data_IF_226440669675
#
_entry.id   IF_226440669675
#
_cell.length_a   1.000
_cell.length_b   1.000
_cell.length_c   1.000
_cell.angle_alpha   90.00
_cell.angle_beta   90.00
_cell.angle_gamma   90.00
#
_symmetry.space_group_name_H-M   'P 1'
#
loop_
_entity.id
_entity.type
_entity.pdbx_description
1 polymer ?
#
# COMPACT_ATOMS: atom_id res chain seq x y z
N UNK A 1 3.76 20.30 4.22
CA UNK A 1 3.36 19.67 3.85
C UNK A 1 4.42 18.24 3.39
N UNK A 2 5.17 19.04 2.66
CA UNK A 2 7.00 18.13 2.43
C UNK A 2 7.51 17.35 3.26
N UNK A 3 7.75 17.93 4.61
CA UNK A 3 8.19 17.29 5.70
C UNK A 3 7.51 16.26 5.85
N UNK A 4 6.45 15.52 5.53
CA UNK A 4 5.68 14.24 6.54
C UNK A 4 5.55 13.47 5.30
N UNK A 5 6.02 13.43 4.06
CA UNK A 5 6.11 12.95 3.30
C UNK A 5 7.23 12.00 2.75
N UNK A 6 8.57 13.72 3.04
CA UNK A 6 9.92 12.94 3.18
C UNK A 6 10.31 11.59 4.38
N UNK A 7 9.16 11.96 5.44
CA UNK A 7 9.49 11.49 6.65
C UNK A 7 9.04 9.79 6.30
N UNK A 8 7.77 9.81 5.94
CA UNK A 8 7.37 8.37 4.86
C UNK A 8 7.95 7.61 3.97
N UNK A 9 8.98 8.49 3.08
CA UNK A 9 9.60 8.10 2.24
C UNK A 9 11.04 7.41 3.05
N UNK A 10 11.67 8.18 3.92
CA UNK A 10 12.48 7.32 4.86
C UNK A 10 11.99 6.39 5.45
N UNK A 11 11.11 6.18 6.23
CA UNK A 11 10.57 5.00 6.85
C UNK A 11 9.91 3.75 5.94
N UNK A 12 9.87 3.79 4.89
CA UNK A 12 10.04 2.84 3.86
C UNK A 12 11.09 2.58 3.68
N UNK A 13 11.97 3.16 2.78
CA UNK A 13 13.43 2.82 2.43
C UNK A 13 14.00 2.24 3.61
N UNK A 14 13.93 2.86 5.04
CA UNK A 14 14.71 2.13 6.14
C UNK A 14 14.20 1.14 6.91
N UNK A 15 12.83 0.84 6.11
CA UNK A 15 12.46 -0.33 6.87
C UNK A 15 13.01 -1.67 7.09
N UNK A 16 13.35 -2.22 8.03
CA UNK A 16 14.08 -3.78 8.04
C UNK A 16 13.04 -4.53 8.19
N UNK A 17 13.60 -5.39 7.69
CA UNK A 17 12.62 -6.95 7.40
C UNK A 17 12.66 -7.66 9.07
N UNK A 18 11.80 -7.94 9.34
CA UNK A 18 11.19 -8.27 10.54
C UNK A 18 11.89 -9.67 10.57
N UNK A 19 12.58 -10.41 10.87
CA UNK A 19 13.12 -11.48 10.93
C UNK A 19 12.07 -12.43 11.50
N UNK A 20 10.76 -12.92 10.98
CA UNK A 20 10.37 -13.66 10.81
C UNK A 20 10.77 -15.19 10.75
N UNK A 21 10.74 -16.01 11.99
CA UNK A 21 11.66 -17.10 11.75
C UNK A 21 10.90 -17.89 10.88
N UNK A 22 11.76 -18.99 9.89
CA UNK A 22 11.08 -20.04 9.01
C UNK A 22 10.73 -21.12 9.32
N UNK A 23 9.08 -21.05 9.40
CA UNK A 23 8.18 -22.18 9.25
C UNK A 23 7.40 -22.07 10.90
N UNK A 24 7.09 -21.10 11.37
CA UNK A 24 6.14 -21.51 12.53
C UNK A 24 4.63 -20.96 11.94
N UNK A 25 5.09 -19.46 11.78
CA UNK A 25 4.06 -18.62 11.44
C UNK A 25 3.05 -18.78 10.07
N UNK A 26 4.21 -19.15 8.91
CA UNK A 26 3.53 -19.83 7.54
C UNK A 26 3.16 -21.37 7.58
N UNK A 27 2.96 -22.42 8.62
CA UNK A 27 2.47 -22.84 8.71
C UNK A 27 1.08 -23.27 9.63
N UNK A 28 0.45 -22.33 9.63
CA UNK A 28 -0.48 -21.67 10.43
C UNK A 28 -1.96 -21.87 9.42
N UNK A 29 -2.56 -22.32 9.34
CA UNK A 29 -3.67 -22.45 8.60
C UNK A 29 -4.71 -20.92 8.87
N UNK A 30 -4.68 -20.07 9.07
CA UNK A 30 -4.62 -18.83 9.32
C UNK A 30 -3.51 -17.81 8.08
N UNK A 31 -2.75 -18.66 7.93
CA UNK A 31 -1.34 -17.36 7.74
C UNK A 31 -1.73 -17.10 5.80
N UNK A 32 -2.07 -17.79 5.28
CA UNK A 32 -2.75 -17.14 3.56
C UNK A 32 -3.54 -16.14 4.22
N UNK A 33 -4.38 -16.12 4.69
CA UNK A 33 -5.60 -15.41 5.45
C UNK A 33 -4.98 -13.93 5.56
N UNK A 34 -4.23 -13.97 6.13
CA UNK A 34 -3.18 -13.14 6.86
C UNK A 34 -2.49 -12.12 5.89
N UNK A 35 -1.53 -12.96 5.48
CA UNK A 35 -1.10 -12.66 3.48
C UNK A 35 -1.81 -11.69 2.69
N UNK A 36 -3.08 -12.24 2.73
CA UNK A 36 -4.31 -11.53 1.64
C UNK A 36 -4.55 -10.20 2.17
N UNK A 37 -5.08 -9.97 4.01
CA UNK A 37 -5.09 -8.97 4.08
C UNK A 37 -3.85 -8.43 4.58
N UNK A 38 -2.85 -8.39 4.68
CA UNK A 38 -1.75 -7.98 4.18
C UNK A 38 -1.37 -6.94 3.48
N UNK A 39 -1.81 -7.70 2.25
CA UNK A 39 -1.92 -7.08 0.61
C UNK A 39 -2.88 -5.93 0.63
N UNK A 40 -4.01 -6.08 1.31
CA UNK A 40 -5.46 -4.89 1.05
C UNK A 40 -4.88 -3.31 0.97
N UNK A 41 -4.47 -3.20 1.51
CA UNK A 41 -3.72 -1.59 2.03
C UNK A 41 -3.32 -1.05 0.50
N UNK A 42 -2.01 -1.92 0.03
CA UNK A 42 -1.25 -1.92 -1.41
C UNK A 42 -2.86 -1.53 -2.62
N UNK A 43 -3.69 -2.78 -2.40
CA UNK A 43 -4.51 -2.69 -3.65
C UNK A 43 -5.49 -1.73 -3.14
N UNK A 44 -6.05 -1.13 -2.21
CA UNK A 44 -6.73 0.25 -1.68
C UNK A 44 -5.97 1.37 -2.47
N UNK A 45 -5.14 1.16 -2.54
CA UNK A 45 -3.89 2.21 -2.78
C UNK A 45 -3.91 2.59 -4.16
N UNK A 46 -3.72 1.63 -4.82
CA UNK A 46 -3.85 1.35 -6.30
C UNK A 46 -4.93 2.02 -6.81
N UNK A 47 -6.23 1.25 -5.97
CA UNK A 47 -7.39 1.86 -6.46
C UNK A 47 -7.80 3.07 -6.29
N UNK A 48 -7.35 4.16 -5.51
CA UNK A 48 -7.84 5.28 -4.87
C UNK A 48 -6.73 6.24 -6.19
N UNK A 49 -5.55 5.96 -6.25
CA UNK A 49 -4.42 6.30 -7.78
C UNK A 49 -5.20 6.85 -8.87
N UNK A 50 -6.31 4.99 -9.35
CA UNK A 50 -6.85 5.59 -10.71
C UNK A 50 -7.86 5.74 -10.67
N UNK A 51 -8.50 6.31 -9.46
CA UNK A 51 -10.11 6.64 -9.12
C UNK A 51 -10.20 8.45 -9.24
N UNK A 52 -8.31 8.87 -8.66
CA UNK A 52 -8.54 9.59 -8.96
C UNK A 52 -7.49 10.62 -9.91
N UNK A 53 -6.58 9.49 -10.89
CA UNK A 53 -6.43 10.41 -12.29
C UNK A 53 -7.78 10.22 -12.82
N UNK A 54 -8.33 9.17 -13.27
CA UNK A 54 -9.51 9.01 -13.81
C UNK A 54 -10.65 10.34 -13.25
N UNK A 55 -10.67 10.69 -12.68
CA UNK A 55 -11.44 11.87 -12.22
C UNK A 55 -11.00 12.91 -12.74
N UNK A 56 -9.23 13.07 -12.45
CA UNK A 56 -9.01 14.09 -12.54
C UNK A 56 -9.38 14.45 -14.11
N UNK A 57 -9.28 13.75 -14.95
CA UNK A 57 -9.26 13.23 -16.46
C UNK A 57 -10.27 13.56 -16.99
N UNK A 58 -11.67 13.09 -16.68
CA UNK A 58 -13.04 13.65 -17.02
C UNK A 58 -13.18 14.77 -16.29
N UNK A 59 -12.86 15.40 -14.99
CA UNK A 59 -12.89 17.24 -14.67
C UNK A 59 -12.28 17.78 -15.42
N UNK A 60 -10.90 17.44 -15.96
CA UNK A 60 -10.38 18.14 -16.70
C UNK A 60 -10.87 18.43 -18.51
N UNK A 61 -11.90 17.35 -19.02
CA UNK A 61 -12.54 17.20 -19.99
C UNK A 61 -13.42 18.13 -20.29
N UNK A 62 -14.71 17.98 -18.67
CA UNK A 62 -15.41 19.07 -18.43
C UNK A 62 -15.71 20.36 -18.22
N UNK A 63 -14.41 21.15 -18.57
CA UNK A 63 -14.10 22.15 -17.95
C UNK A 63 -13.52 22.91 -19.72
N UNK A 64 -13.27 22.18 -20.42
CA UNK A 64 -13.05 22.43 -22.21
C UNK A 64 -14.03 22.99 -22.52
#
# INVERSE_FOLDING_TARGET
MFKNFTLLALLFLFSTEVLAHKGHDHAHWTADFIHFLWLMPILFGCALIIFAITYLDKKSKSRR
#
